data_IF_950822354832
#
_entry.id   IF_950822354832
#
_cell.length_a   1.000
_cell.length_b   1.000
_cell.length_c   1.000
_cell.angle_alpha   90.00
_cell.angle_beta   90.00
_cell.angle_gamma   90.00
#
_symmetry.space_group_name_H-M   'P 1'
#
loop_
_entity.id
_entity.type
_entity.pdbx_description
1 polymer ?
#
# COMPACT_ATOMS: atom_id res chain seq x y z
N UNK A 1 12.28 -6.77 -22.29
CA UNK A 1 13.32 -7.33 -23.05
C UNK A 1 13.45 -6.28 -24.14
N UNK A 2 12.98 -5.89 -25.10
CA UNK A 2 12.49 -4.81 -25.76
C UNK A 2 13.27 -3.70 -25.49
N UNK A 3 12.30 -3.25 -24.40
CA UNK A 3 12.74 -1.59 -23.80
C UNK A 3 14.27 -1.56 -23.36
N UNK A 4 14.36 -2.63 -22.97
CA UNK A 4 16.27 -2.67 -22.31
C UNK A 4 17.03 -2.49 -23.62
N UNK A 5 16.96 -3.25 -24.99
CA UNK A 5 17.17 -3.05 -25.93
C UNK A 5 17.50 -1.73 -26.34
N UNK A 6 16.61 -0.98 -26.14
CA UNK A 6 16.71 0.40 -26.55
C UNK A 6 16.84 1.61 -25.66
N UNK A 7 17.82 0.79 -24.30
CA UNK A 7 18.44 1.75 -23.05
C UNK A 7 17.55 2.17 -21.79
N UNK A 8 16.05 1.65 -21.61
CA UNK A 8 15.54 1.62 -20.81
C UNK A 8 15.93 1.31 -19.68
N UNK A 9 16.43 1.94 -18.39
CA UNK A 9 17.10 1.13 -16.98
C UNK A 9 15.94 1.29 -16.07
N UNK A 10 15.01 1.83 -16.12
CA UNK A 10 14.02 1.41 -14.88
C UNK A 10 12.64 1.47 -15.72
N UNK A 11 12.46 0.29 -15.11
CA UNK A 11 10.19 0.16 -15.37
C UNK A 11 9.77 0.35 -14.49
N UNK A 12 8.65 0.52 -14.52
CA UNK A 12 7.52 0.51 -13.66
C UNK A 12 6.33 -0.03 -13.80
N UNK A 13 5.81 -1.06 -12.90
CA UNK A 13 5.08 -1.95 -13.07
C UNK A 13 3.45 -1.21 -13.05
N UNK A 14 2.48 -1.11 -13.54
CA UNK A 14 1.44 -0.40 -13.37
C UNK A 14 -0.10 -1.63 -13.69
N UNK A 15 -0.74 -1.07 -12.60
CA UNK A 15 -2.25 -2.04 -12.05
C UNK A 15 -2.89 -1.68 -11.06
N UNK A 16 -4.33 -1.92 -11.00
CA UNK A 16 -4.96 -2.06 -10.29
C UNK A 16 -4.57 -2.86 -9.02
N UNK A 17 -4.19 -2.87 -8.34
CA UNK A 17 -4.08 -4.19 -7.49
C UNK A 17 -2.73 -5.07 -8.37
N UNK A 18 -1.82 -4.52 -8.36
CA UNK A 18 -0.61 -4.54 -9.05
C UNK A 18 -0.15 -6.02 -8.47
N UNK A 19 -0.18 -6.49 -7.13
CA UNK A 19 0.25 -7.94 -6.74
C UNK A 19 -0.88 -9.13 -6.99
N UNK A 20 -1.79 -8.55 -7.84
CA UNK A 20 -2.77 -9.50 -8.04
C UNK A 20 -2.56 -10.32 -9.24
N UNK A 21 -1.37 -9.98 -10.05
CA UNK A 21 -1.21 -10.13 -11.01
C UNK A 21 -1.27 -11.81 -11.13
N UNK A 22 -1.98 -12.09 -12.34
CA UNK A 22 -1.76 -13.25 -12.58
C UNK A 22 -1.95 -14.51 -11.62
N UNK A 23 -3.38 -14.25 -10.51
CA UNK A 23 -3.80 -14.89 -9.61
C UNK A 23 -4.21 -16.11 -10.79
N UNK A 24 -4.19 -17.62 -10.10
CA UNK A 24 -4.09 -18.49 -10.84
C UNK A 24 -5.51 -18.58 -11.52
N UNK A 25 -6.68 -18.52 -11.12
CA UNK A 25 -7.89 -18.96 -11.67
C UNK A 25 -8.64 -18.46 -12.77
N UNK A 26 -8.13 -16.66 -12.59
CA UNK A 26 -8.83 -15.98 -14.30
C UNK A 26 -7.40 -16.64 -15.19
N UNK A 27 -6.66 -17.22 -15.40
CA UNK A 27 -5.59 -17.52 -16.48
C UNK A 27 -5.44 -18.52 -16.85
N UNK A 28 -5.74 -19.63 -16.03
CA UNK A 28 -5.93 -21.60 -16.26
C UNK A 28 -6.84 -21.54 -17.53
N UNK A 29 -8.19 -20.54 -17.26
CA UNK A 29 -9.26 -20.91 -18.15
C UNK A 29 -8.47 -20.24 -19.84
N UNK A 30 -7.69 -19.53 -19.99
CA UNK A 30 -7.39 -19.29 -21.55
C UNK A 30 -5.86 -19.51 -21.96
N UNK A 31 -5.87 -20.41 -21.24
CA UNK A 31 -4.68 -21.63 -21.76
C UNK A 31 -3.56 -21.12 -22.22
N UNK A 32 -3.03 -19.72 -21.67
CA UNK A 32 -1.61 -18.96 -21.85
C UNK A 32 -0.17 -19.46 -21.38
N UNK A 33 0.51 -20.28 -21.50
CA UNK A 33 2.45 -20.35 -20.93
C UNK A 33 2.58 -19.07 -21.30
N UNK A 34 2.59 -18.47 -19.60
CA UNK A 34 3.78 -17.50 -19.32
C UNK A 34 5.17 -17.64 -19.18
N UNK A 35 6.07 -18.84 -19.92
CA UNK A 35 6.85 -19.24 -19.28
C UNK A 35 7.23 -19.94 -18.31
N UNK A 36 6.60 -19.99 -17.33
CA UNK A 36 6.15 -20.21 -15.48
C UNK A 36 6.11 -18.90 -15.14
N UNK A 37 5.69 -17.84 -15.67
CA UNK A 37 5.10 -16.45 -14.66
C UNK A 37 3.77 -16.77 -14.36
N UNK A 38 3.79 -17.09 -13.15
CA UNK A 38 2.07 -17.71 -12.99
C UNK A 38 1.56 -16.38 -11.88
N UNK A 39 2.45 -15.51 -11.17
CA UNK A 39 2.14 -14.37 -9.69
C UNK A 39 3.25 -13.21 -10.71
N UNK A 40 2.60 -12.28 -9.67
CA UNK A 40 3.47 -11.22 -9.14
C UNK A 40 4.89 -11.35 -8.61
N UNK A 41 5.30 -12.28 -7.76
CA UNK A 41 6.85 -12.64 -7.27
C UNK A 41 6.87 -13.49 -8.71
N UNK A 42 6.60 -14.46 -9.31
CA UNK A 42 7.61 -14.83 -10.77
C UNK A 42 7.65 -13.87 -12.13
N UNK A 43 6.81 -12.74 -11.87
CA UNK A 43 7.40 -11.57 -12.81
C UNK A 43 8.37 -10.54 -12.50
N UNK A 44 8.34 -10.50 -10.68
CA UNK A 44 9.60 -9.90 -10.30
C UNK A 44 10.46 -10.53 -10.85
N UNK A 45 10.99 -11.67 -10.52
CA UNK A 45 12.35 -12.37 -10.93
C UNK A 45 12.36 -12.92 -12.26
N UNK A 46 11.35 -12.78 -12.66
CA UNK A 46 11.60 -13.04 -14.06
C UNK A 46 12.28 -11.19 -14.65
N UNK A 47 11.70 -9.83 -14.49
CA UNK A 47 11.88 -9.14 -14.84
C UNK A 47 13.64 -8.62 -14.41
N UNK A 48 13.78 -8.87 -13.17
CA UNK A 48 15.04 -8.91 -12.05
C UNK A 48 16.24 -9.64 -13.23
N UNK A 49 16.02 -10.57 -13.95
CA UNK A 49 16.98 -11.61 -14.80
C UNK A 49 17.84 -10.80 -15.92
N UNK A 50 16.34 -9.63 -16.18
CA UNK A 50 16.77 -9.35 -17.94
C UNK A 50 17.92 -8.26 -18.26
N UNK A 51 18.75 -8.45 -18.55
CA UNK A 51 20.00 -7.07 -18.85
C UNK A 51 19.92 -5.82 -19.20
N UNK A 52 20.45 -4.64 -18.67
CA UNK A 52 20.25 -3.83 -18.77
C UNK A 52 19.38 -2.77 -18.18
N UNK A 53 18.17 -3.42 -17.43
CA UNK A 53 17.31 -2.88 -16.27
C UNK A 53 17.80 -2.92 -15.05
N UNK A 54 17.88 -1.59 -14.82
CA UNK A 54 19.00 -1.80 -13.42
C UNK A 54 18.23 -1.29 -12.23
N UNK A 55 16.19 -0.77 -12.64
CA UNK A 55 15.43 -0.68 -11.19
C UNK A 55 14.21 -1.45 -11.66
N UNK A 56 13.08 -1.29 -10.91
CA UNK A 56 12.05 -2.38 -10.77
C UNK A 56 11.39 -1.39 -9.92
N UNK A 57 10.11 -0.75 -10.36
CA UNK A 57 9.47 -0.32 -9.37
C UNK A 57 7.29 -0.41 -9.75
N UNK A 58 6.86 -0.67 -8.73
CA UNK A 58 5.61 -0.93 -9.09
C UNK A 58 4.74 0.35 -8.24
N UNK A 59 3.42 -0.40 -8.69
CA UNK A 59 2.20 1.19 -7.90
C UNK A 59 0.88 0.83 -7.97
N UNK A 60 0.53 0.91 -6.87
CA UNK A 60 -1.22 0.30 -6.78
C UNK A 60 -0.98 -1.31 -5.93
N UNK A 61 -0.24 -1.73 -5.44
CA UNK A 61 -0.13 -3.15 -4.40
C UNK A 61 -1.21 -2.90 -3.41
N UNK A 62 -1.86 -4.01 -2.74
CA UNK A 62 -3.48 -3.83 -2.23
C UNK A 62 -2.81 -4.71 -0.79
N UNK A 63 -2.81 -4.85 -0.08
CA UNK A 63 -2.48 -4.94 1.54
C UNK A 63 -2.81 -6.59 1.38
N UNK A 64 -4.29 -7.15 1.31
CA UNK A 64 -4.70 -8.50 1.38
C UNK A 64 -3.94 -9.23 0.15
N UNK A 65 -3.02 -8.45 -1.31
CA UNK A 65 -2.49 -9.68 -1.82
C UNK A 65 -1.01 -9.96 -1.92
N UNK A 66 -0.42 -9.70 -0.65
CA UNK A 66 0.59 -9.30 -0.41
C UNK A 66 1.40 -10.88 0.29
N UNK A 67 1.54 -12.15 -0.19
CA UNK A 67 1.82 -13.22 -0.02
C UNK A 67 3.52 -13.11 0.40
N UNK A 68 3.70 -14.17 1.21
CA UNK A 68 5.08 -14.47 1.66
C UNK A 68 6.38 -14.42 0.03
N UNK A 69 5.87 -15.27 -0.98
CA UNK A 69 6.71 -15.10 -1.95
C UNK A 69 7.01 -13.69 -2.77
N UNK A 70 5.58 -12.44 -2.90
CA UNK A 70 5.96 -11.55 -3.03
C UNK A 70 6.86 -10.94 -2.51
N UNK A 71 6.83 -11.22 -0.87
CA UNK A 71 7.45 -10.28 0.10
C UNK A 71 9.37 -10.86 -0.13
N UNK A 72 9.50 -12.19 -0.26
CA UNK A 72 10.64 -12.77 -0.77
C UNK A 72 11.25 -12.15 -1.91
N UNK A 73 10.42 -12.44 -3.06
CA UNK A 73 10.30 -11.51 -4.26
C UNK A 73 11.27 -10.31 -4.18
N UNK A 74 10.55 -9.00 -3.36
CA UNK A 74 10.90 -8.11 -3.30
C UNK A 74 11.97 -7.89 -2.53
N UNK A 75 12.67 -8.94 -1.52
CA UNK A 75 13.35 -8.60 -0.84
C UNK A 75 14.67 -9.30 -1.61
N UNK A 76 14.52 -10.55 -2.46
CA UNK A 76 15.65 -11.16 -2.82
C UNK A 76 16.21 -10.89 -4.17
N UNK A 77 15.33 -9.82 -5.25
CA UNK A 77 15.58 -9.35 -6.05
C UNK A 77 16.17 -8.05 -6.51
N UNK A 78 17.68 -8.00 -6.61
CA UNK A 78 18.71 -6.81 -6.26
C UNK A 78 18.31 -5.59 -6.89
N UNK A 79 17.24 -5.73 -8.24
CA UNK A 79 16.82 -4.41 -9.13
C UNK A 79 15.34 -3.97 -8.97
N UNK A 80 14.86 -5.11 -7.56
CA UNK A 80 13.55 -4.23 -6.86
C UNK A 80 13.45 -3.16 -5.83
N UNK A 81 13.08 -2.11 -5.99
CA UNK A 81 13.50 -0.47 -5.38
C UNK A 81 12.64 -1.34 -3.96
N UNK A 82 13.38 -1.15 -2.92
CA UNK A 82 12.77 -1.60 -1.19
C UNK A 82 11.56 -0.48 -1.08
N UNK A 83 11.26 0.14 -1.51
CA UNK A 83 10.14 1.05 -1.76
C UNK A 83 9.00 0.37 -1.98
N UNK A 84 8.09 0.18 -0.80
CA UNK A 84 6.54 0.03 -1.23
C UNK A 84 5.45 0.81 -0.40
N UNK A 85 5.02 1.58 -1.37
CA UNK A 85 3.16 1.93 -1.42
C UNK A 85 2.42 1.15 -0.60
N UNK A 86 1.72 1.22 0.47
CA UNK A 86 1.14 0.55 1.10
C UNK A 86 -0.16 0.88 1.68
N UNK A 87 -1.52 1.30 0.90
CA UNK A 87 -2.45 2.06 1.88
C UNK A 87 -3.10 1.40 2.36
N UNK A 88 -2.98 1.95 3.68
CA UNK A 88 -3.73 2.03 5.37
C UNK A 88 -4.99 2.24 5.02
N UNK A 89 -5.13 3.48 4.04
CA UNK A 89 -7.05 4.09 4.21
C UNK A 89 -7.42 4.47 5.63
N UNK A 90 -7.65 3.78 6.74
CA UNK A 90 -7.74 4.41 8.20
C UNK A 90 -7.01 3.21 9.19
N UNK A 91 -6.74 3.19 10.44
CA UNK A 91 -6.27 2.12 11.04
C UNK A 91 -7.60 1.65 12.20
N UNK A 92 -8.32 2.18 11.57
CA UNK A 92 -9.94 1.36 12.34
C UNK A 92 -10.32 0.17 11.76
N UNK A 93 -10.36 -1.06 11.95
CA UNK A 93 -11.19 -2.23 11.65
C UNK A 93 -12.90 -1.98 11.01
N UNK A 94 -13.25 -1.33 12.47
CA UNK A 94 -14.68 -0.51 12.04
C UNK A 94 -15.05 0.16 10.81
N UNK A 95 -13.97 1.06 10.38
CA UNK A 95 -14.03 2.28 9.57
C UNK A 95 -13.65 1.57 7.81
N UNK A 96 -12.60 0.57 8.44
CA UNK A 96 -12.21 -0.05 7.04
C UNK A 96 -13.31 -1.11 6.63
N UNK A 97 -13.87 -1.70 7.58
CA UNK A 97 -14.89 -2.46 7.04
C UNK A 97 -16.44 -1.97 6.16
N UNK A 98 -16.50 -0.58 6.97
CA UNK A 98 -17.29 0.19 6.20
C UNK A 98 -16.99 0.77 4.88
N UNK A 99 -15.71 1.09 4.57
CA UNK A 99 -14.80 1.04 3.13
C UNK A 99 -14.81 -0.02 2.17
N UNK A 100 -15.25 -1.42 3.08
CA UNK A 100 -15.49 -2.33 2.04
C UNK A 100 -14.12 -2.75 2.10
N UNK A 101 -13.17 -2.47 2.59
CA UNK A 101 -11.88 -3.30 2.89
C UNK A 101 -12.23 -4.74 3.63
N UNK A 102 -10.84 -5.64 2.74
CA UNK A 102 -10.97 -7.09 3.27
C UNK A 102 -9.99 -7.35 4.31
N UNK A 103 -9.23 -5.79 5.10
CA UNK A 103 -8.11 -6.29 6.38
C UNK A 103 -8.51 -5.79 7.26
N UNK A 104 -8.46 -6.45 8.61
CA UNK A 104 -8.09 -5.04 9.94
C UNK A 104 -6.53 -4.22 10.27
N UNK A 105 -7.26 -3.51 11.28
CA UNK A 105 -6.13 -3.22 11.87
C UNK A 105 -4.35 -3.93 12.39
N UNK A 106 -5.12 -5.59 12.87
CA UNK A 106 -4.11 -6.68 13.15
C UNK A 106 -3.73 -7.31 12.27
N UNK A 107 -4.14 -7.38 10.81
CA UNK A 107 -4.17 -8.11 9.90
C UNK A 107 -2.57 -6.92 8.94
N UNK A 108 -3.16 -5.77 9.04
CA UNK A 108 -2.35 -4.82 8.39
C UNK A 108 -1.25 -4.89 9.10
N UNK A 109 -0.71 -4.50 10.55
CA UNK A 109 0.36 -4.26 11.62
C UNK A 109 1.00 -5.45 11.14
N UNK A 110 0.72 -7.31 11.57
CA UNK A 110 1.07 -8.16 11.17
C UNK A 110 1.60 -8.20 9.63
N UNK A 111 1.21 -7.71 8.61
CA UNK A 111 1.97 -7.89 7.24
C UNK A 111 3.19 -6.59 7.62
N UNK A 112 2.52 -5.50 7.69
CA UNK A 112 3.70 -4.35 7.93
C UNK A 112 5.09 -5.32 8.65
N UNK A 113 4.74 -5.71 9.87
CA UNK A 113 5.94 -6.37 10.93
C UNK A 113 6.99 -7.33 9.54
N UNK A 114 6.21 -8.24 9.20
CA UNK A 114 6.19 -9.19 8.43
C UNK A 114 7.33 -8.44 6.98
N UNK A 115 6.92 -7.63 6.41
CA UNK A 115 7.77 -6.94 5.52
C UNK A 115 9.11 -6.22 6.17
N UNK A 116 9.25 -5.65 7.29
CA UNK A 116 9.85 -5.30 7.83
C UNK A 116 10.83 -5.98 8.39
N UNK A 117 10.70 -7.40 8.37
CA UNK A 117 11.37 -8.09 8.98
C UNK A 117 12.12 -9.10 7.86
N UNK A 118 11.56 -8.74 6.61
CA UNK A 118 12.07 -9.68 5.71
C UNK A 118 12.68 -8.70 4.28
N UNK A 119 12.51 -7.77 4.47
CA UNK A 119 12.97 -6.53 3.10
C UNK A 119 13.81 -5.98 3.92
N UNK A 120 15.27 -5.52 4.05
CA UNK A 120 16.31 -5.07 4.10
C UNK A 120 16.01 -3.72 3.78
N UNK A 121 16.28 -2.52 4.84
CA UNK A 121 15.99 -0.79 4.33
C UNK A 121 14.32 -0.72 3.88
N UNK A 122 13.51 -1.36 3.55
CA UNK A 122 12.35 -0.91 3.18
C UNK A 122 11.77 0.45 3.78
N UNK A 123 11.63 0.67 2.84
CA UNK A 123 10.79 2.38 2.64
C UNK A 123 9.43 1.80 3.02
N UNK A 124 8.30 2.28 3.60
CA UNK A 124 7.40 2.24 3.46
C UNK A 124 6.53 3.48 2.82
N UNK A 125 5.71 4.04 2.30
CA UNK A 125 4.75 5.22 2.13
C UNK A 125 3.19 4.74 2.17
N UNK A 126 1.99 5.42 2.56
CA UNK A 126 0.54 4.69 2.75
C UNK A 126 -0.11 6.44 1.97
N UNK A 127 -1.76 6.27 1.91
CA UNK A 127 -2.72 6.38 2.02
C UNK A 127 -3.34 6.52 3.10
N UNK A 128 -3.77 7.76 4.15
CA UNK A 128 -4.69 7.68 4.94
C UNK A 128 -5.79 8.56 5.11
N UNK A 129 -7.18 8.26 5.18
CA UNK A 129 -7.98 9.41 4.66
C UNK A 129 -8.55 9.52 6.20
N UNK A 130 -9.23 10.90 6.47
CA UNK A 130 -9.89 11.31 7.62
C UNK A 130 -11.32 11.76 7.56
N UNK A 131 -12.01 11.46 8.47
CA UNK A 131 -13.56 12.08 8.55
C UNK A 131 -14.39 11.35 7.67
N UNK A 132 -13.86 10.52 7.15
CA UNK A 132 -14.93 8.57 7.11
C UNK A 132 -16.25 8.91 7.17
N UNK A 133 -17.02 9.00 6.32
CA UNK A 133 -18.76 8.89 7.48
C UNK A 133 -18.59 7.54 8.43
N UNK A 134 -19.31 8.21 9.75
CA UNK A 134 -19.20 7.00 10.92
C UNK A 134 -17.99 6.89 11.72
N UNK A 135 -17.03 7.75 11.47
CA UNK A 135 -15.84 7.53 11.83
C UNK A 135 -16.07 8.10 13.60
N UNK A 136 -15.71 7.58 14.29
CA UNK A 136 -15.49 8.02 16.15
C UNK A 136 -14.23 8.20 16.14
N UNK A 137 -13.95 9.03 17.14
CA UNK A 137 -12.85 9.98 17.92
C UNK A 137 -11.85 8.24 18.40
N UNK A 138 -12.49 7.64 18.64
CA UNK A 138 -11.71 5.96 18.86
C UNK A 138 -11.01 5.68 17.56
N UNK A 139 -11.93 5.83 16.76
CA UNK A 139 -11.33 4.73 15.28
C UNK A 139 -10.61 5.76 14.62
N UNK A 140 -10.28 7.19 15.08
CA UNK A 140 -9.48 7.74 14.41
C UNK A 140 -7.96 7.73 15.28
N UNK A 141 -8.52 7.83 16.83
CA UNK A 141 -7.12 7.12 17.63
C UNK A 141 -6.56 5.88 17.11
N UNK A 142 -7.14 4.88 16.64
CA UNK A 142 -7.04 3.84 16.06
C UNK A 142 -6.02 3.88 14.93
N UNK A 143 -5.92 5.11 14.31
CA UNK A 143 -5.62 5.35 13.18
C UNK A 143 -4.04 6.38 13.61
N UNK A 144 -3.88 7.34 14.41
CA UNK A 144 -2.74 7.27 15.08
C UNK A 144 -2.27 6.58 15.31
N UNK A 145 -2.78 5.30 16.29
CA UNK A 145 -1.71 4.06 16.59
C UNK A 145 -1.19 3.28 15.68
N UNK A 146 -1.53 3.12 14.47
CA UNK A 146 -0.75 2.36 13.47
C UNK A 146 0.05 3.27 12.76
N UNK A 147 0.04 4.67 12.55
CA UNK A 147 0.94 5.67 11.97
C UNK A 147 2.02 5.35 12.96
N UNK A 148 1.76 5.59 14.28
CA UNK A 148 2.90 5.33 15.39
C UNK A 148 3.73 4.13 15.58
N UNK A 149 3.21 3.16 15.47
CA UNK A 149 3.48 1.81 15.25
C UNK A 149 4.40 1.49 13.79
N UNK A 150 3.57 1.46 12.84
CA UNK A 150 4.13 1.40 11.68
C UNK A 150 5.60 2.78 11.40
N UNK A 151 5.67 3.53 11.60
CA UNK A 151 6.77 4.88 10.84
C UNK A 151 6.61 5.26 9.56
N UNK A 152 5.74 5.45 8.83
CA UNK A 152 5.78 5.69 7.92
C UNK A 152 6.91 6.60 7.18
N UNK A 153 7.68 6.41 6.02
CA UNK A 153 8.55 7.14 5.79
C UNK A 153 8.01 8.33 5.39
N UNK A 154 7.12 8.35 4.27
CA UNK A 154 6.27 9.17 4.24
C UNK A 154 3.89 8.64 4.51
N UNK A 155 3.36 9.69 4.36
CA UNK A 155 2.19 9.84 4.31
C UNK A 155 1.25 10.40 3.31
N UNK A 156 0.49 10.24 2.47
CA UNK A 156 -0.49 11.50 1.57
C UNK A 156 -1.80 10.98 2.32
N UNK A 157 -2.27 12.47 3.25
CA UNK A 157 -3.28 12.26 3.72
C UNK A 157 -4.76 12.90 3.38
N UNK A 158 -5.32 12.88 3.44
CA UNK A 158 -7.04 13.03 2.61
C UNK A 158 -8.29 13.69 3.85
N UNK A 159 -8.78 14.20 3.47
CA UNK A 159 -10.16 14.77 3.96
C UNK A 159 -11.09 13.67 3.29
N UNK A 160 -12.12 12.95 4.16
CA UNK A 160 -13.25 12.39 3.29
C UNK A 160 -13.58 13.70 2.10
N UNK A 161 -13.82 13.05 1.41
CA UNK A 161 -14.65 13.78 0.11
C UNK A 161 -15.59 12.62 -0.39
N UNK A 162 -17.31 13.67 0.23
CA UNK A 162 -18.84 13.10 -0.63
C UNK A 162 -18.58 12.90 -2.15
N UNK A 163 -18.89 11.58 -2.60
CA UNK A 163 -19.04 11.51 -3.51
C UNK A 163 -20.22 10.90 -4.56
N UNK A 164 -21.02 11.39 -5.27
CA UNK A 164 -22.64 11.41 -5.24
C UNK A 164 -22.54 10.02 -6.23
N UNK A 165 -23.58 9.41 -5.07
CA UNK A 165 -24.10 7.77 -6.11
C UNK A 165 -22.80 6.82 -5.03
N UNK A 166 -22.03 7.22 -4.35
CA UNK A 166 -21.66 6.14 -3.15
C UNK A 166 -22.80 5.92 -2.26
N UNK A 167 -21.93 4.56 -1.31
CA UNK A 167 -22.81 4.13 -0.08
C UNK A 167 -22.47 5.25 0.91
N UNK A 168 -21.08 5.88 0.92
CA UNK A 168 -20.87 6.41 1.97
C UNK A 168 -21.50 7.71 1.74
N UNK A 169 -21.71 8.59 0.72
CA UNK A 169 -22.37 9.92 0.44
C UNK A 169 -24.00 10.11 0.68
N UNK A 170 -24.29 8.68 0.70
CA UNK A 170 -25.51 8.30 1.44
C UNK A 170 -26.01 7.97 3.62
N UNK A 171 -24.94 7.99 4.16
CA UNK A 171 -25.15 7.65 5.14
C UNK A 171 -24.81 9.14 6.12
N UNK A 172 -26.14 8.92 7.11
CA UNK A 172 -26.55 10.34 7.70
C UNK A 172 -25.32 10.79 8.88
N UNK A 173 -24.51 10.07 9.47
CA UNK A 173 -23.37 10.29 10.75
C UNK A 173 -22.42 10.35 9.72
N UNK A 174 -22.16 11.58 8.95
CA UNK A 174 -21.38 12.50 8.52
C UNK A 174 -20.41 12.87 9.59
N UNK A 175 -19.03 13.04 9.74
CA UNK A 175 -18.35 13.41 10.63
C UNK A 175 -18.39 15.24 10.55
N UNK A 176 -18.63 15.65 11.92
CA UNK A 176 -19.00 17.26 11.28
C UNK A 176 -17.26 17.81 11.18
N UNK A 177 -17.53 18.89 10.23
CA UNK A 177 -16.35 19.67 9.60
C UNK A 177 -15.20 20.45 10.55
N UNK A 178 -15.45 20.35 11.66
CA UNK A 178 -14.87 20.92 12.84
C UNK A 178 -14.11 19.83 12.98
N UNK A 179 -14.35 19.10 13.36
CA UNK A 179 -14.22 17.71 13.67
C UNK A 179 -12.90 17.21 13.04
N UNK A 180 -13.28 17.14 11.59
CA UNK A 180 -12.26 16.66 10.44
C UNK A 180 -11.24 17.39 10.57
N UNK A 181 -11.20 18.74 10.35
CA UNK A 181 -10.43 19.30 10.18
C UNK A 181 -9.54 19.55 11.79
N UNK A 182 -9.85 19.31 12.74
CA UNK A 182 -8.65 19.09 13.71
C UNK A 182 -8.68 17.55 13.93
N UNK A 183 -9.18 16.47 13.55
CA UNK A 183 -8.75 15.43 12.99
C UNK A 183 -6.89 15.46 12.17
N UNK A 184 -7.30 16.22 11.23
CA UNK A 184 -6.50 15.75 10.45
C UNK A 184 -5.06 16.81 10.47
N UNK A 185 -5.58 17.74 11.41
CA UNK A 185 -4.06 18.67 11.88
C UNK A 185 -3.49 17.48 12.57
N UNK A 186 -4.02 17.24 13.70
CA UNK A 186 -3.33 16.29 14.32
C UNK A 186 -3.01 14.71 13.52
N UNK A 187 -3.11 14.36 12.76
CA UNK A 187 -2.24 13.41 11.67
C UNK A 187 -1.72 14.08 11.05
N UNK A 188 -1.63 15.01 10.61
CA UNK A 188 -0.41 15.85 9.87
C UNK A 188 0.42 15.67 10.54
N UNK A 189 0.45 16.79 12.01
CA UNK A 189 1.23 16.54 12.75
C UNK A 189 2.34 15.26 13.00
N UNK A 190 1.46 13.93 13.67
CA UNK A 190 1.92 13.09 13.95
C UNK A 190 2.98 12.49 12.55
N UNK A 191 2.28 12.40 11.27
CA UNK A 191 2.81 11.73 10.27
C UNK A 191 4.82 12.88 10.39
N UNK A 192 4.11 14.15 9.82
CA UNK A 192 5.43 14.89 9.86
C UNK A 192 6.51 14.79 10.33
N UNK A 193 5.71 14.64 12.05
CA UNK A 193 7.16 14.14 12.79
C UNK A 193 7.92 13.03 12.72
N UNK A 194 7.58 12.01 12.68
CA UNK A 194 7.98 10.58 12.12
C UNK A 194 8.53 10.84 10.93
N UNK A 195 7.98 11.44 9.90
CA UNK A 195 9.08 11.22 8.91
C UNK A 195 10.50 12.22 9.26
N UNK A 196 10.02 13.65 9.58
CA UNK A 196 11.23 14.59 10.08
C UNK A 196 12.31 13.62 11.20
N UNK A 197 11.71 12.29 11.83
CA UNK A 197 12.70 11.53 12.44
C UNK A 197 13.19 10.69 11.87
N UNK A 198 13.02 10.03 11.25
CA UNK A 198 13.83 9.26 9.81
C UNK A 198 14.82 9.66 9.10
N UNK A 199 14.25 10.77 8.64
CA UNK A 199 15.15 12.15 7.93
C UNK A 199 16.16 12.44 8.07
N UNK A 200 16.01 12.47 9.87
CA UNK A 200 17.63 13.26 10.42
C UNK A 200 18.34 11.65 10.52
N UNK A 201 17.66 10.11 10.76
CA UNK A 201 18.43 9.32 11.24
C UNK A 201 19.45 8.63 10.07
N UNK A 202 18.95 9.15 8.92
CA UNK A 202 19.62 9.00 7.54
C UNK A 202 20.77 9.52 7.55
#
# INVERSE_FOLDING_TARGET
EQLAKEGYKEITLLGQNVNSYLRAEKWKENGIDYNGINSFATLLRAINKIEGIERIRFVSPHPKDFTDDVIDAIADCEKVCKLVHLPLQSGSTNVLKIMNRKYTKEQYLKLVEKMKARIPNLTLSTDIIVGFAGETEEDFEDTLDVVRKVRYDSAYTFIYSKRTGTPAAAMENQVPEEVVKERFDRLLHEVQGISAEITKGI
#
